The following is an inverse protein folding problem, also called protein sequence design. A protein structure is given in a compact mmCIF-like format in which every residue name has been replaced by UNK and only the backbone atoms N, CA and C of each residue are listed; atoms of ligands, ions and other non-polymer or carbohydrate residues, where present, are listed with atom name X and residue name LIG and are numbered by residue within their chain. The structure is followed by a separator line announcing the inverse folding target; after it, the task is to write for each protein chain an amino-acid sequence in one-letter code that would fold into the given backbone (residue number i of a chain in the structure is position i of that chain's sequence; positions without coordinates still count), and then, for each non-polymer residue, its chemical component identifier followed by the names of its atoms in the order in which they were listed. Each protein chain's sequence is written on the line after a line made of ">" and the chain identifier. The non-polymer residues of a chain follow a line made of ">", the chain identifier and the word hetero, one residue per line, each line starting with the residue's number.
data_IF_236896509453
#
_entry.id   IF_236896509453
#
_cell.length_a   1.000
_cell.length_b   1.000
_cell.length_c   1.000
_cell.angle_alpha   90.00
_cell.angle_beta   90.00
_cell.angle_gamma   90.00
#
_symmetry.space_group_name_H-M   'P 1'
#
loop_
_entity.id
_entity.type
_entity.pdbx_description
1 polymer ?
#
# COMPACT_ATOMS: atom_id res chain seq x y z
N UNK A 1 -18.48 24.00 -60.86
CA UNK A 1 -18.76 22.76 -59.78
C UNK A 1 -17.39 22.92 -58.67
N UNK A 2 -18.05 22.64 -57.79
CA UNK A 2 -16.66 23.52 -56.45
C UNK A 2 -17.16 22.09 -55.40
N UNK A 3 -16.15 21.20 -55.18
CA UNK A 3 -16.54 19.77 -54.54
C UNK A 3 -15.94 20.52 -53.01
N UNK A 4 -16.96 20.53 -52.06
CA UNK A 4 -16.79 20.70 -51.00
C UNK A 4 -16.23 19.27 -50.16
N UNK A 5 -14.40 19.10 -50.22
CA UNK A 5 -14.01 18.24 -49.34
C UNK A 5 -14.47 18.26 -47.83
N UNK A 6 -15.54 17.46 -46.87
CA UNK A 6 -15.66 17.70 -45.90
C UNK A 6 -14.43 16.67 -45.19
N UNK A 7 -13.60 17.47 -44.43
CA UNK A 7 -12.61 16.63 -43.60
C UNK A 7 -13.12 16.26 -42.38
N UNK A 8 -13.55 15.70 -42.20
CA UNK A 8 -14.10 14.36 -40.82
C UNK A 8 -13.22 14.60 -39.76
N UNK A 9 -12.51 15.20 -39.13
CA UNK A 9 -11.36 15.02 -38.52
C UNK A 9 -12.61 14.39 -36.68
N UNK A 10 -12.36 13.06 -36.84
CA UNK A 10 -12.32 12.08 -35.88
C UNK A 10 -11.58 12.02 -34.62
N UNK A 11 -11.72 13.25 -34.23
CA UNK A 11 -11.35 13.00 -32.58
C UNK A 11 -11.38 11.86 -31.63
N UNK A 12 -10.33 11.29 -31.88
CA UNK A 12 -10.30 10.20 -31.03
C UNK A 12 -9.81 10.20 -29.54
N UNK A 13 -10.88 10.80 -28.94
CA UNK A 13 -11.10 11.02 -27.33
C UNK A 13 -10.43 9.84 -26.67
N UNK A 14 -9.01 9.43 -26.79
CA UNK A 14 -8.22 8.74 -25.98
C UNK A 14 -8.64 9.08 -24.40
N UNK A 15 -9.22 8.38 -23.96
CA UNK A 15 -10.01 8.42 -22.69
C UNK A 15 -8.57 7.62 -22.00
N UNK A 16 -7.60 8.70 -21.26
CA UNK A 16 -6.29 7.68 -20.44
C UNK A 16 -7.19 7.11 -18.96
N UNK A 17 -7.16 5.77 -19.54
CA UNK A 17 -7.72 4.96 -18.36
C UNK A 17 -7.09 4.81 -17.61
N UNK A 18 -7.00 5.39 -16.02
CA UNK A 18 -6.33 5.33 -15.23
C UNK A 18 -6.41 4.10 -14.32
N UNK A 19 -5.33 3.41 -14.48
CA UNK A 19 -5.37 1.46 -14.03
C UNK A 19 -5.55 1.67 -12.62
N UNK A 20 -6.82 1.41 -11.89
CA UNK A 20 -6.64 1.47 -10.46
C UNK A 20 -7.41 0.60 -9.79
N UNK A 21 -7.15 -0.26 -8.66
CA UNK A 21 -8.02 -1.27 -7.56
C UNK A 21 -7.63 -0.80 -6.39
N UNK A 22 -8.71 -1.52 -5.95
CA UNK A 22 -8.73 -1.16 -4.12
C UNK A 22 -8.64 -2.88 -3.50
N UNK A 23 -7.91 -2.39 -2.54
CA UNK A 23 -8.33 -4.12 -1.60
C UNK A 23 -8.43 -3.67 -0.10
N UNK A 24 -8.65 -4.79 0.48
CA UNK A 24 -8.64 -5.23 2.12
C UNK A 24 -7.49 -6.15 2.75
N UNK A 25 -6.91 -5.61 3.35
CA UNK A 25 -5.60 -6.83 4.18
C UNK A 25 -6.16 -6.49 6.18
N UNK A 26 -6.48 -8.14 6.14
CA UNK A 26 -6.21 -8.31 7.62
C UNK A 26 -5.69 -9.03 8.17
N UNK A 27 -5.07 -8.94 9.45
CA UNK A 27 -4.07 -9.82 10.02
C UNK A 27 -3.54 -8.98 11.30
N UNK A 28 -2.63 -9.84 12.01
CA UNK A 28 -2.22 -9.57 13.20
C UNK A 28 -0.48 -9.14 13.69
N UNK A 29 -0.20 -8.71 14.41
CA UNK A 29 1.10 -8.28 14.95
C UNK A 29 1.54 -9.87 15.14
N UNK A 30 2.48 -10.43 15.15
CA UNK A 30 3.21 -11.77 14.94
C UNK A 30 4.59 -11.58 16.10
N UNK A 31 5.75 -10.62 16.11
CA UNK A 31 6.65 -10.11 16.58
C UNK A 31 6.47 -8.48 17.01
N UNK A 32 6.64 -7.85 17.50
CA UNK A 32 7.00 -6.38 18.58
C UNK A 32 8.06 -6.82 19.30
N UNK A 33 9.08 -5.59 18.81
CA UNK A 33 10.48 -5.78 20.14
C UNK A 33 10.72 -4.29 19.87
N UNK A 34 10.52 -4.05 21.21
CA UNK A 34 11.00 -2.20 21.64
C UNK A 34 12.52 -2.42 22.34
N UNK A 35 13.10 -1.16 21.61
CA UNK A 35 14.71 -0.74 22.19
C UNK A 35 14.32 0.84 22.82
N UNK A 36 14.13 0.91 24.02
CA UNK A 36 14.27 2.34 24.69
C UNK A 36 15.72 2.85 24.44
N UNK A 37 15.54 4.08 24.41
CA UNK A 37 16.84 5.06 24.41
C UNK A 37 16.73 5.72 25.49
N UNK A 38 17.64 6.27 26.10
CA UNK A 38 18.05 7.41 27.47
C UNK A 38 17.07 8.43 27.93
N UNK A 39 16.92 8.53 26.37
CA UNK A 39 16.25 10.13 26.57
C UNK A 39 14.59 10.07 26.26
N UNK A 40 14.46 8.73 26.65
CA UNK A 40 13.06 8.65 26.45
C UNK A 40 12.13 7.84 24.92
N UNK A 41 13.16 8.13 24.07
CA UNK A 41 12.37 7.95 22.94
C UNK A 41 12.43 6.22 22.75
N UNK A 42 12.00 6.04 21.83
CA UNK A 42 11.91 4.26 21.20
C UNK A 42 11.80 4.28 19.85
N UNK A 43 12.59 3.05 19.49
CA UNK A 43 12.15 1.98 18.45
C UNK A 43 11.93 0.69 18.55
N UNK A 44 10.91 0.53 17.02
CA UNK A 44 9.92 -0.39 17.44
C UNK A 44 10.19 -1.23 16.42
N UNK A 45 10.50 -2.37 16.23
CA UNK A 45 10.72 -3.74 15.04
C UNK A 45 9.50 -4.71 15.12
N UNK A 46 8.62 -4.47 14.11
CA UNK A 46 7.57 -5.24 13.77
C UNK A 46 7.58 -6.55 12.94
N UNK A 47 6.52 -7.30 12.87
CA UNK A 47 6.29 -8.30 12.00
C UNK A 47 4.91 -8.64 12.07
N UNK A 48 4.52 -8.06 10.95
CA UNK A 48 2.46 -8.07 10.88
C UNK A 48 2.38 -9.42 9.38
N UNK A 49 1.47 -10.32 9.82
CA UNK A 49 1.42 -11.65 8.78
C UNK A 49 -0.30 -11.42 8.82
N UNK A 50 -0.82 -11.80 7.55
CA UNK A 50 -2.11 -12.02 7.26
C UNK A 50 -2.73 -12.22 5.94
N UNK A 51 -4.26 -12.14 5.79
CA UNK A 51 -4.49 -11.91 4.77
C UNK A 51 -5.06 -11.01 3.37
N UNK A 52 -5.19 -10.91 2.12
CA UNK A 52 -5.55 -9.86 1.73
C UNK A 52 -6.80 -10.25 0.21
N UNK A 53 -7.71 -9.23 0.22
CA UNK A 53 -8.45 -9.73 -1.41
C UNK A 53 -8.27 -8.06 -1.85
N UNK A 54 -8.42 -7.90 -3.43
CA UNK A 54 -8.96 -7.19 -3.98
C UNK A 54 -9.98 -7.16 -4.74
N UNK A 55 -10.66 -5.75 -5.39
CA UNK A 55 -11.86 -6.05 -6.43
C UNK A 55 -11.48 -6.56 -7.29
N UNK A 56 -10.46 -6.88 -7.87
CA UNK A 56 -10.20 -7.82 -9.38
C UNK A 56 -9.96 -9.21 -8.85
N UNK A 57 -10.81 -9.75 -7.91
CA UNK A 57 -10.79 -11.26 -7.24
C UNK A 57 -9.48 -11.74 -7.01
N UNK A 58 -8.33 -11.11 -6.83
CA UNK A 58 -7.28 -11.47 -6.30
C UNK A 58 -7.48 -11.42 -4.55
N UNK A 59 -6.89 -12.85 -3.84
CA UNK A 59 -6.97 -12.48 -2.81
C UNK A 59 -5.61 -13.94 -2.44
N UNK A 60 -4.71 -13.38 -0.96
CA UNK A 60 -3.72 -14.13 -0.82
C UNK A 60 -3.11 -13.91 0.53
N UNK A 61 -2.16 -14.02 0.93
CA UNK A 61 -1.46 -13.37 2.16
C UNK A 61 -0.47 -12.54 2.16
N UNK A 62 -0.40 -11.77 3.34
CA UNK A 62 0.71 -10.94 3.14
C UNK A 62 1.72 -11.35 4.49
N UNK A 63 3.10 -10.75 4.01
CA UNK A 63 4.07 -10.95 5.57
C UNK A 63 5.08 -9.44 5.64
N UNK A 64 4.43 -8.43 6.46
CA UNK A 64 4.99 -7.14 6.09
C UNK A 64 6.35 -7.39 7.39
N UNK A 65 7.55 -6.54 7.27
CA UNK A 65 8.17 -6.38 8.55
C UNK A 65 8.50 -4.72 8.34
N UNK A 66 8.88 -4.35 9.54
CA UNK A 66 9.32 -2.40 9.30
C UNK A 66 9.87 -2.38 11.03
N UNK A 67 9.76 -1.03 10.88
CA UNK A 67 10.16 -0.32 12.28
C UNK A 67 9.52 1.14 12.25
N UNK A 68 9.26 1.35 13.48
CA UNK A 68 9.04 2.60 13.84
C UNK A 68 9.71 3.11 15.01
N UNK A 69 9.80 4.44 14.77
CA UNK A 69 10.75 5.49 15.61
C UNK A 69 9.30 6.25 16.61
N UNK A 70 9.64 6.47 17.63
CA UNK A 70 8.86 7.21 18.06
C UNK A 70 9.92 8.65 18.99
N UNK A 71 9.80 9.33 19.36
CA UNK A 71 10.09 10.35 20.07
C UNK A 71 9.81 10.09 21.49
N UNK A 72 10.26 11.02 22.33
CA UNK A 72 10.15 11.65 23.96
C UNK A 72 8.73 11.38 24.59
N UNK A 73 7.90 12.15 23.63
CA UNK A 73 6.66 12.15 23.48
C UNK A 73 5.70 10.91 23.21
N UNK A 74 6.37 10.25 22.88
CA UNK A 74 5.23 8.76 22.04
C UNK A 74 4.97 9.11 20.51
N UNK A 75 5.07 10.38 20.14
CA UNK A 75 4.79 10.35 18.89
C UNK A 75 5.36 9.83 18.05
N UNK A 76 4.88 9.31 16.81
CA UNK A 76 5.15 8.55 15.59
C UNK A 76 6.62 9.89 14.79
N UNK A 77 7.57 9.28 14.62
CA UNK A 77 8.41 10.55 14.10
C UNK A 77 8.84 10.07 12.88
N UNK A 78 9.12 8.30 12.84
CA UNK A 78 9.16 7.70 11.38
C UNK A 78 8.46 6.07 11.37
N UNK A 79 7.84 6.03 10.24
CA UNK A 79 7.83 4.04 10.52
C UNK A 79 8.03 4.08 8.99
N UNK A 80 8.66 3.37 8.64
CA UNK A 80 8.87 1.99 7.73
C UNK A 80 8.82 0.75 7.08
N UNK A 81 8.29 0.30 6.31
CA UNK A 81 7.96 -1.38 6.49
C UNK A 81 8.14 -1.66 4.73
N UNK A 82 8.15 -3.27 4.69
CA UNK A 82 8.19 -3.78 3.14
C UNK A 82 7.58 -5.20 3.54
N UNK A 83 6.62 -5.07 2.99
CA UNK A 83 5.83 -6.40 2.36
C UNK A 83 5.75 -7.31 1.21
N UNK A 84 5.80 -8.53 2.11
CA UNK A 84 5.93 -9.62 0.66
C UNK A 84 4.38 -10.01 0.91
N UNK A 85 3.96 -9.76 -0.28
CA UNK A 85 2.87 -10.63 -0.82
C UNK A 85 2.50 -11.60 -2.06
N UNK A 86 1.84 -12.65 -1.67
CA UNK A 86 1.55 -13.84 -2.45
C UNK A 86 0.16 -14.55 -2.71
N UNK A 87 -0.06 -14.08 -4.04
CA UNK A 87 -1.51 -14.34 -3.83
C UNK A 87 -2.40 -15.69 -4.34
N UNK A 88 -3.49 -16.28 -4.71
CA UNK A 88 -3.75 -17.77 -4.48
C UNK A 88 -3.14 -18.04 -6.16
N UNK A 89 -2.52 -18.07 -6.71
CA UNK A 89 -2.36 -18.34 -7.90
C UNK A 89 -0.43 -18.64 -7.96
N UNK A 90 -0.28 -18.20 -6.61
CA UNK A 90 1.32 -17.94 -6.32
C UNK A 90 2.09 -16.83 -7.13
N UNK A 91 1.48 -16.28 -7.31
CA UNK A 91 2.33 -14.57 -8.28
C UNK A 91 2.46 -14.23 -6.54
N UNK A 92 3.24 -13.43 -6.82
CA UNK A 92 3.87 -12.38 -5.62
C UNK A 92 4.39 -10.89 -6.40
N UNK A 93 4.10 -10.03 -5.19
CA UNK A 93 4.32 -8.80 -5.34
C UNK A 93 4.97 -7.95 -4.13
N UNK A 94 6.08 -7.00 -4.03
CA UNK A 94 6.26 -6.39 -2.93
C UNK A 94 6.36 -4.66 -3.00
N UNK A 95 5.72 -4.71 -1.68
CA UNK A 95 5.19 -3.55 -1.23
C UNK A 95 6.05 -2.28 -0.46
N UNK A 96 6.42 -1.51 -0.59
CA UNK A 96 6.96 -0.09 0.52
C UNK A 96 6.39 0.74 0.83
N UNK A 97 6.27 0.79 2.32
CA UNK A 97 5.32 1.90 2.51
C UNK A 97 5.71 3.05 4.14
N UNK A 98 5.26 3.59 4.30
CA UNK A 98 5.65 4.73 5.28
C UNK A 98 4.34 5.26 5.98
N UNK A 99 4.44 5.51 6.54
CA UNK A 99 3.08 6.16 7.71
C UNK A 99 3.62 7.82 8.04
N UNK A 100 2.75 9.11 7.66
CA UNK A 100 2.81 10.38 8.16
C UNK A 100 3.13 10.53 9.77
N UNK A 101 4.29 11.43 9.67
CA UNK A 101 4.49 11.87 11.30
C UNK A 101 3.50 12.30 12.09
N UNK A 102 3.40 11.89 12.75
CA UNK A 102 2.74 12.15 14.04
C UNK A 102 1.02 11.45 13.95
N UNK A 103 1.06 10.87 12.94
CA UNK A 103 -0.22 10.05 12.91
C UNK A 103 -0.61 9.00 14.24
N UNK A 104 -1.37 9.19 14.34
CA UNK A 104 -2.57 8.28 15.57
C UNK A 104 -1.69 6.52 15.93
N UNK A 105 -1.55 5.86 16.53
CA UNK A 105 -0.71 4.60 16.62
C UNK A 105 -2.03 3.58 16.58
N UNK A 106 -3.36 3.65 16.71
CA UNK A 106 -4.14 3.23 16.07
C UNK A 106 -4.97 3.35 15.18
N UNK A 107 -5.03 4.66 14.72
CA UNK A 107 -5.59 4.95 13.29
C UNK A 107 -4.87 6.09 12.88
N UNK A 108 -4.42 5.80 11.27
CA UNK A 108 -3.82 6.34 10.53
C UNK A 108 -3.96 6.43 9.26
N UNK A 109 -3.65 6.95 8.13
CA UNK A 109 -3.59 7.31 6.85
C UNK A 109 -1.74 7.08 6.41
N UNK A 110 -1.65 5.90 5.27
CA UNK A 110 0.06 5.84 5.01
C UNK A 110 -0.01 5.62 3.58
N UNK A 111 0.82 5.25 3.03
CA UNK A 111 1.22 5.29 1.39
C UNK A 111 1.69 4.51 1.14
N UNK A 112 1.91 2.90 -0.22
CA UNK A 112 2.99 2.23 0.15
C UNK A 112 3.08 2.37 -1.54
N UNK A 113 3.97 1.85 -2.59
CA UNK A 113 4.68 2.06 -3.85
C UNK A 113 4.75 0.04 -3.80
N UNK A 114 4.19 -0.14 -4.66
CA UNK A 114 4.13 -1.82 -5.46
C UNK A 114 5.95 -1.42 -5.99
N UNK A 115 6.80 -2.04 -5.47
CA UNK A 115 8.26 -2.17 -6.26
C UNK A 115 8.69 -3.14 -7.22
N UNK A 116 8.16 -4.30 -6.75
CA UNK A 116 8.66 -5.44 -7.84
C UNK A 116 6.95 -6.40 -7.60
N UNK A 117 7.17 -7.70 -8.79
CA UNK A 117 6.34 -8.32 -8.97
C UNK A 117 6.45 -9.73 -10.13
N UNK A 118 5.60 -10.69 -9.87
CA UNK A 118 5.30 -11.79 -10.94
C UNK A 118 4.43 -11.88 -11.31
N UNK A 119 4.73 -12.48 -12.07
CA UNK A 119 2.91 -12.91 -12.93
C UNK A 119 2.34 -12.00 -13.13
N UNK A 120 0.53 -11.98 -12.78
CA UNK A 120 -0.04 -10.72 -12.99
C UNK A 120 0.13 -9.71 -12.16
N UNK A 121 1.04 -9.51 -11.17
CA UNK A 121 1.34 -8.41 -10.43
C UNK A 121 2.50 -7.57 -11.34
N UNK A 122 3.28 -7.99 -12.16
CA UNK A 122 4.12 -7.07 -13.38
C UNK A 122 3.55 -5.86 -13.52
N UNK A 123 2.20 -5.95 -14.24
CA UNK A 123 1.57 -4.39 -14.42
C UNK A 123 1.03 -3.60 -13.36
N UNK A 124 1.51 -3.57 -12.38
CA UNK A 124 0.88 -2.87 -11.09
C UNK A 124 2.03 -2.55 -10.93
N UNK A 125 3.69 -2.65 -10.99
CA UNK A 125 4.94 -1.92 -10.86
C UNK A 125 4.80 -1.17 -10.52
N UNK A 126 5.54 0.42 -9.39
CA UNK A 126 4.97 1.35 -9.67
C UNK A 126 3.87 2.29 -9.31
N UNK A 127 2.75 0.98 -8.92
CA UNK A 127 1.32 1.77 -8.67
C UNK A 127 1.79 2.39 -7.09
N UNK A 128 1.27 3.55 -6.79
CA UNK A 128 1.36 4.11 -5.49
C UNK A 128 -0.06 3.98 -4.89
N UNK A 129 -0.49 3.21 -3.38
CA UNK A 129 -1.71 2.79 -2.80
C UNK A 129 -1.42 3.73 -1.77
N UNK A 130 -2.95 4.62 -1.37
CA UNK A 130 -2.88 4.66 0.00
C UNK A 130 -3.82 3.65 0.84
N UNK A 131 -3.66 4.24 1.88
CA UNK A 131 -3.99 2.85 2.77
C UNK A 131 -4.94 3.85 4.55
N UNK A 132 -5.89 3.06 4.78
CA UNK A 132 -6.06 3.74 6.04
C UNK A 132 -5.71 2.01 7.29
N UNK A 133 -5.44 2.53 8.08
CA UNK A 133 -4.63 1.58 9.23
C UNK A 133 -6.15 1.64 10.22
N UNK A 134 -6.49 0.44 10.76
CA UNK A 134 -7.27 0.46 11.89
C UNK A 134 -7.01 -0.57 12.84
N UNK A 135 -7.10 -0.41 14.51
CA UNK A 135 -6.50 -1.97 15.20
C UNK A 135 -8.11 -1.96 15.81
N UNK A 136 -8.49 -3.41 16.23
CA UNK A 136 -9.48 -3.63 17.23
C UNK A 136 -9.28 -4.79 17.71
N UNK A 137 -8.91 -4.78 18.98
CA UNK A 137 -7.68 -5.13 19.61
C UNK A 137 -6.16 -5.91 19.09
N UNK A 138 -6.30 -7.22 18.95
CA UNK A 138 -4.78 -7.39 17.75
C UNK A 138 -4.90 -7.71 16.52
N UNK A 139 -6.05 -7.35 16.00
CA UNK A 139 -6.35 -6.99 14.61
C UNK A 139 -6.46 -6.24 13.88
N UNK A 140 -5.12 -5.97 12.83
CA UNK A 140 -5.22 -4.75 12.17
C UNK A 140 -6.82 -5.15 10.97
N UNK A 141 -6.81 -3.80 10.27
CA UNK A 141 -7.82 -3.77 9.07
C UNK A 141 -6.95 -2.33 8.42
N UNK A 142 -6.74 -2.90 7.30
CA UNK A 142 -5.98 -2.14 6.27
C UNK A 142 -6.69 -1.97 4.89
N UNK A 143 -7.60 -1.25 4.84
CA UNK A 143 -8.20 -0.59 3.53
C UNK A 143 -7.51 -0.21 2.90
N UNK A 144 -7.55 -0.52 1.15
CA UNK A 144 -6.41 0.94 0.62
C UNK A 144 -7.46 0.61 -0.98
N UNK A 145 -6.60 1.90 -1.58
CA UNK A 145 -6.50 2.16 -3.00
C UNK A 145 -5.11 1.82 -3.75
N UNK A 146 -5.18 1.61 -4.89
CA UNK A 146 -3.60 1.60 -5.92
C UNK A 146 -4.16 2.56 -6.86
N UNK A 147 -3.43 3.34 -7.71
CA UNK A 147 -3.72 3.90 -8.79
C UNK A 147 -2.23 4.03 -9.71
N UNK A 148 -1.83 3.61 -11.35
CA UNK A 148 -0.96 4.36 -11.39
C UNK A 148 -0.79 5.55 -11.52
N UNK A 149 0.56 5.79 -11.30
CA UNK A 149 1.41 7.38 -11.07
C UNK A 149 1.99 7.68 -11.93
N UNK A 150 2.19 7.26 -12.95
CA UNK A 150 2.77 7.30 -14.22
C UNK A 150 1.42 7.93 -15.28
N UNK A 151 1.40 9.48 -14.56
CA UNK A 151 0.48 10.33 -15.43
C UNK A 151 0.51 11.78 -14.68
#
# INVERSE_FOLDING_TARGET
>A
MKYFIYILLAFFSVTLYSKEFTFKSMGKTVRNEVTKFPDGSKFVSFRHEGGFETDMAKYGIYKCHGSILYNKKSTLENMYFACHNKDQNGDTYITMGKRKKGSALDRAIGQTEILDGTGFWKDFIGFTCTYAIEYVDDVVFVPGKCKDTIN
#
